data_IF_542056558846
#
_entry.id   IF_542056558846
#
_cell.length_a   1.000
_cell.length_b   1.000
_cell.length_c   1.000
_cell.angle_alpha   90.00
_cell.angle_beta   90.00
_cell.angle_gamma   90.00
#
_symmetry.space_group_name_H-M   'P 1'
#
loop_
_entity.id
_entity.type
_entity.pdbx_description
1 polymer ?
#
# COMPACT_ATOMS: atom_id res chain seq x y z
N UNK A 1 -0.55 4.49 6.12
CA UNK A 1 -1.41 4.58 4.97
C UNK A 1 -1.78 3.21 4.44
N UNK A 2 -0.80 2.90 3.05
CA UNK A 2 -1.58 1.83 2.74
C UNK A 2 -2.38 0.52 3.43
N UNK A 3 -1.45 0.58 4.21
CA UNK A 3 -2.50 -0.67 5.17
C UNK A 3 -4.17 0.02 6.17
N UNK A 4 -4.63 1.49 6.32
CA UNK A 4 -5.55 1.94 6.40
C UNK A 4 -6.35 1.72 5.11
N UNK A 5 -5.64 2.32 3.87
CA UNK A 5 -6.85 2.11 3.04
C UNK A 5 -7.00 0.81 2.80
N UNK A 6 -6.36 -0.47 2.98
CA UNK A 6 -6.58 -1.86 3.20
C UNK A 6 -7.73 -2.28 4.14
N UNK A 7 -7.83 -1.39 5.43
CA UNK A 7 -9.53 -1.35 6.09
C UNK A 7 -10.63 -0.39 5.99
N UNK A 8 -10.19 0.00 4.28
CA UNK A 8 -11.68 0.76 4.13
C UNK A 8 -12.94 0.63 3.43
N UNK A 9 -12.52 -0.89 3.03
CA UNK A 9 -13.64 -1.68 2.18
C UNK A 9 -14.12 -1.04 1.41
N UNK A 10 -13.08 -0.35 0.38
CA UNK A 10 -13.40 0.37 -0.41
C UNK A 10 -13.30 -0.61 -2.26
N UNK A 11 -13.84 -1.88 -1.65
CA UNK A 11 -13.78 -2.64 -3.12
C UNK A 11 -12.41 -2.84 -3.65
N UNK A 12 -11.63 -2.23 -3.41
CA UNK A 12 -10.09 -2.73 -4.06
C UNK A 12 -8.89 -2.53 -2.90
N UNK A 13 -8.17 -3.44 -2.57
CA UNK A 13 -7.00 -3.89 -1.24
C UNK A 13 -5.95 -2.44 -1.45
N UNK A 14 -5.85 -1.91 -2.19
CA UNK A 14 -4.89 -0.94 -2.20
C UNK A 14 -5.40 -0.10 -3.84
N UNK A 15 -5.11 1.33 -3.21
CA UNK A 15 -5.14 2.15 -4.48
C UNK A 15 -5.03 2.35 -5.66
N UNK A 16 -5.66 2.46 -6.58
CA UNK A 16 -5.13 2.22 -7.78
C UNK A 16 -5.10 3.65 -8.49
N UNK A 17 -4.65 3.96 -10.18
CA UNK A 17 -4.89 4.87 -10.72
C UNK A 17 -6.12 5.49 -10.99
N UNK A 18 -6.68 6.53 -11.06
CA UNK A 18 -8.09 7.08 -11.30
C UNK A 18 -8.15 7.40 -12.39
N UNK A 19 -9.41 7.10 -12.83
CA UNK A 19 -9.82 6.41 -14.04
C UNK A 19 -10.90 7.57 -14.37
N UNK A 20 -12.04 7.63 -15.19
CA UNK A 20 -13.12 8.04 -15.37
C UNK A 20 -14.38 7.50 -14.81
N UNK A 21 -14.03 5.84 -14.52
CA UNK A 21 -15.04 4.98 -14.14
C UNK A 21 -14.86 6.03 -13.06
N UNK A 22 -14.27 6.04 -11.99
CA UNK A 22 -14.59 6.59 -10.70
C UNK A 22 -15.04 7.85 -10.29
N UNK A 23 -15.69 8.83 -11.77
CA UNK A 23 -16.44 9.96 -11.68
C UNK A 23 -18.08 9.68 -11.63
N UNK A 24 -18.11 8.56 -11.77
CA UNK A 24 -19.75 8.04 -12.17
C UNK A 24 -20.02 7.00 -11.33
N UNK A 25 -21.19 7.80 -9.98
CA UNK A 25 -21.69 6.88 -9.60
C UNK A 25 -23.03 6.40 -9.52
N UNK A 26 -22.77 5.38 -10.81
CA UNK A 26 -24.05 4.88 -11.55
C UNK A 26 -23.62 3.91 -13.26
N UNK A 27 -24.63 2.73 -12.50
CA UNK A 27 -24.20 1.85 -14.13
C UNK A 27 -24.72 2.90 -15.82
N UNK A 28 -23.44 2.47 -16.20
CA UNK A 28 -23.09 2.92 -17.09
C UNK A 28 -21.54 2.72 -17.67
N UNK A 29 -20.68 1.85 -17.89
CA UNK A 29 -19.40 1.81 -18.05
C UNK A 29 -19.33 2.18 -20.25
N UNK A 30 -18.92 3.51 -19.81
CA UNK A 30 -18.72 4.19 -21.28
C UNK A 30 -17.28 3.35 -21.63
N UNK A 31 -17.46 3.27 -23.12
CA UNK A 31 -16.07 3.32 -23.67
C UNK A 31 -14.63 4.30 -23.21
N UNK A 32 -15.13 5.50 -22.46
CA UNK A 32 -13.91 6.43 -22.01
C UNK A 32 -14.01 5.60 -20.60
N UNK A 33 -14.42 4.97 -19.74
CA UNK A 33 -14.30 4.76 -18.07
C UNK A 33 -12.48 3.87 -17.97
N UNK A 34 -11.69 3.65 -18.79
CA UNK A 34 -10.07 3.47 -18.65
C UNK A 34 -9.51 4.25 -18.94
N UNK A 35 -9.82 5.67 -19.43
CA UNK A 35 -9.09 7.13 -19.91
C UNK A 35 -8.85 7.50 -18.15
N UNK A 36 -7.71 8.31 -18.23
CA UNK A 36 -6.63 8.40 -17.08
C UNK A 36 -7.91 9.86 -16.77
N UNK A 37 -8.63 9.88 -15.35
CA UNK A 37 -9.31 11.50 -14.57
C UNK A 37 -8.72 12.43 -15.44
N UNK A 38 -9.85 13.59 -15.22
CA UNK A 38 -9.32 14.80 -16.19
C UNK A 38 -8.54 15.75 -15.02
N UNK A 39 -7.35 16.02 -15.28
CA UNK A 39 -6.81 17.48 -14.34
C UNK A 39 -8.09 18.37 -13.69
N UNK A 40 -8.72 18.82 -14.20
CA UNK A 40 -10.18 19.28 -13.39
C UNK A 40 -10.26 19.01 -12.39
N UNK A 41 -11.08 17.49 -12.64
CA UNK A 41 -12.16 16.75 -12.04
C UNK A 41 -10.92 16.52 -10.69
N UNK A 42 -9.37 16.03 -11.06
CA UNK A 42 -8.58 15.86 -10.02
C UNK A 42 -8.63 17.21 -9.05
N UNK A 43 -8.31 18.38 -9.08
CA UNK A 43 -8.18 19.92 -8.73
C UNK A 43 -9.42 19.82 -8.04
N UNK A 44 -10.89 19.64 -8.17
CA UNK A 44 -11.60 19.63 -7.23
C UNK A 44 -12.19 18.49 -6.62
N UNK A 45 -11.32 17.38 -6.64
CA UNK A 45 -11.35 16.11 -5.60
C UNK A 45 -9.91 16.41 -4.19
N UNK A 46 -9.17 17.10 -4.91
CA UNK A 46 -8.34 17.73 -4.05
C UNK A 46 -8.72 18.84 -3.15
N UNK A 47 -9.75 19.69 -3.66
CA UNK A 47 -10.25 20.98 -3.20
C UNK A 47 -11.20 21.02 -1.77
N UNK A 48 -11.79 19.46 -2.13
CA UNK A 48 -13.01 19.51 -1.36
C UNK A 48 -12.72 17.99 -0.29
N UNK A 49 -12.70 18.23 0.60
CA UNK A 49 -12.60 17.49 1.92
C UNK A 49 -13.45 16.11 1.99
N UNK A 50 -13.57 15.48 1.18
CA UNK A 50 -14.06 13.81 0.84
C UNK A 50 -13.32 12.82 0.35
N UNK A 51 -14.07 11.24 0.93
CA UNK A 51 -13.56 9.90 0.68
C UNK A 51 -12.58 10.04 -0.30
N UNK A 52 -12.92 10.40 -1.70
CA UNK A 52 -11.91 10.47 -3.18
C UNK A 52 -10.78 11.34 -2.72
N UNK A 53 -10.78 12.60 -1.48
CA UNK A 53 -9.06 12.95 -1.69
C UNK A 53 -8.44 12.28 -1.19
N UNK A 54 -8.50 10.95 -0.78
CA UNK A 54 -7.05 10.36 -0.28
C UNK A 54 -6.13 9.73 -1.68
N UNK A 55 -7.45 9.02 -2.85
CA UNK A 55 -7.06 8.83 -3.72
C UNK A 55 -6.54 9.57 -4.71
N UNK A 56 -6.84 10.77 -4.43
CA UNK A 56 -6.95 12.08 -5.33
C UNK A 56 -4.99 12.76 -5.28
N UNK A 57 -4.85 12.54 -3.94
CA UNK A 57 -3.41 12.85 -3.32
C UNK A 57 -2.59 12.35 -4.01
N UNK A 58 -2.74 10.57 -4.15
CA UNK A 58 -1.70 9.66 -4.79
C UNK A 58 -1.48 9.89 -6.30
N UNK A 59 -2.99 10.01 -6.73
CA UNK A 59 -3.01 10.51 -8.45
C UNK A 59 -2.40 11.63 -8.53
N UNK A 60 -2.73 12.63 -7.73
CA UNK A 60 -1.43 14.17 -8.39
C UNK A 60 0.17 13.64 -8.15
N UNK A 61 0.79 12.53 -7.09
CA UNK A 61 1.52 12.47 -7.50
C UNK A 61 2.09 11.71 -8.32
N UNK A 62 1.58 10.49 -8.37
CA UNK A 62 1.42 9.83 -9.77
C UNK A 62 1.95 10.31 -11.08
N UNK A 63 1.12 11.74 -11.46
CA UNK A 63 1.38 12.75 -12.39
C UNK A 63 2.52 13.67 -12.25
N UNK A 64 3.38 13.46 -11.04
CA UNK A 64 3.88 14.43 -10.95
C UNK A 64 4.41 15.64 -10.67
N UNK A 65 2.56 15.69 -9.80
CA UNK A 65 3.00 17.21 -9.17
C UNK A 65 3.27 17.79 -8.00
N UNK A 66 3.97 19.15 -7.92
CA UNK A 66 4.98 19.12 -7.03
C UNK A 66 4.11 19.23 -5.32
N UNK A 67 4.95 19.34 -4.78
CA UNK A 67 4.22 18.92 -3.09
C UNK A 67 3.67 20.71 -2.66
N UNK A 68 4.05 21.73 -3.38
CA UNK A 68 3.32 23.15 -3.45
C UNK A 68 2.17 22.96 -4.22
N UNK A 69 1.75 22.67 -5.25
CA UNK A 69 1.26 22.95 -6.02
C UNK A 69 -0.29 22.07 -5.41
N UNK A 70 0.27 20.75 -4.74
CA UNK A 70 -0.86 20.10 -3.93
C UNK A 70 -1.24 20.49 -2.80
N UNK A 71 -0.09 21.01 -2.10
CA UNK A 71 -0.29 22.17 -1.15
C UNK A 71 -1.22 23.16 -1.29
N UNK A 72 -1.27 24.24 -1.75
CA UNK A 72 -2.03 25.30 -2.50
C UNK A 72 -3.45 24.94 -2.60
N UNK A 73 -3.64 23.65 -3.32
CA UNK A 73 -5.04 23.32 -3.62
C UNK A 73 -5.83 22.85 -2.07
N UNK A 74 -4.88 21.96 -2.08
CA UNK A 74 -5.34 20.73 -0.25
C UNK A 74 -5.34 21.83 1.33
N UNK A 75 -4.03 22.85 1.02
CA UNK A 75 -3.99 22.94 2.54
C UNK A 75 -3.34 22.16 3.79
N UNK A 76 -3.13 21.04 2.99
CA UNK A 76 -3.09 19.89 4.02
C UNK A 76 -1.00 20.56 4.32
N UNK A 77 -0.40 19.98 5.23
CA UNK A 77 0.73 20.00 5.81
C UNK A 77 1.76 19.76 4.76
N UNK A 78 2.69 19.96 4.39
CA UNK A 78 4.07 19.81 3.31
C UNK A 78 4.19 18.69 3.91
N UNK A 79 4.65 18.15 5.35
CA UNK A 79 5.34 17.05 5.76
C UNK A 79 4.51 15.72 5.43
N UNK A 80 3.03 15.86 5.75
CA UNK A 80 2.16 14.58 4.75
C UNK A 80 2.59 14.41 3.06
N UNK A 81 2.13 15.79 2.56
CA UNK A 81 2.46 15.44 0.93
C UNK A 81 3.63 15.10 0.21
N UNK A 82 4.78 15.04 1.82
CA UNK A 82 5.98 14.55 1.24
C UNK A 82 6.35 12.95 1.42
N UNK A 83 5.02 12.57 2.59
CA UNK A 83 5.14 11.11 2.94
C UNK A 83 4.14 10.19 1.48
N UNK A 84 3.02 10.85 0.91
CA UNK A 84 2.26 10.43 -0.53
C UNK A 84 2.93 10.84 -1.82
N UNK A 85 4.19 11.62 -1.77
CA UNK A 85 5.58 11.90 -3.10
C UNK A 85 5.95 10.87 -2.95
N UNK A 86 6.28 10.71 -1.64
CA UNK A 86 7.14 9.03 -1.53
C UNK A 86 6.83 7.92 -2.04
N UNK A 87 5.56 7.74 -1.13
CA UNK A 87 4.68 6.23 -1.91
C UNK A 87 4.11 6.48 -3.49
N UNK A 88 3.92 7.61 -3.96
CA UNK A 88 3.93 7.62 -5.33
C UNK A 88 5.28 7.31 -6.27
N UNK A 89 6.39 7.88 -5.73
CA UNK A 89 7.58 7.85 -6.25
C UNK A 89 8.06 5.76 -6.03
N UNK A 90 7.99 5.33 -5.04
CA UNK A 90 8.21 3.83 -4.77
C UNK A 90 7.34 2.94 -5.50
N UNK A 91 5.90 3.40 -5.94
CA UNK A 91 5.21 3.04 -6.97
C UNK A 91 5.44 2.65 -8.28
N UNK A 92 6.11 3.81 -8.73
CA UNK A 92 7.04 4.16 -10.00
C UNK A 92 7.89 3.37 -10.48
N UNK A 93 8.66 3.06 -9.06
CA UNK A 93 9.68 2.44 -9.23
C UNK A 93 9.15 0.68 -9.32
N UNK A 94 8.48 0.02 -9.00
CA UNK A 94 7.49 -0.97 -8.54
C UNK A 94 6.84 -1.36 -10.25
N UNK A 95 6.48 -0.34 -11.22
CA UNK A 95 5.58 -0.13 -12.44
C UNK A 95 7.23 -0.52 -12.82
N UNK A 96 8.34 0.89 -12.90
CA UNK A 96 9.37 0.41 -14.24
C UNK A 96 10.52 -0.79 -14.08
N UNK A 97 10.02 -1.41 -12.60
CA UNK A 97 10.75 -2.40 -12.77
C UNK A 97 10.30 -3.64 -13.61
N UNK A 98 8.97 -3.83 -13.98
CA UNK A 98 8.46 -4.60 -14.95
C UNK A 98 9.01 -5.90 -15.44
N UNK A 99 8.92 -6.51 -14.26
CA UNK A 99 9.55 -8.07 -14.05
C UNK A 99 8.42 -8.86 -14.11
N UNK A 100 8.89 -10.12 -13.97
CA UNK A 100 8.11 -11.22 -13.06
C UNK A 100 8.49 -11.31 -11.63
N UNK A 101 7.22 -11.57 -11.16
CA UNK A 101 7.72 -11.82 -9.38
C UNK A 101 9.10 -12.42 -9.03
N UNK A 102 9.27 -13.37 -10.14
CA UNK A 102 10.22 -14.69 -9.42
C UNK A 102 11.35 -14.30 -9.80
N UNK A 103 11.66 -12.91 -10.27
CA UNK A 103 12.72 -12.11 -10.52
C UNK A 103 13.10 -11.05 -9.63
N UNK A 104 11.93 -10.97 -9.02
CA UNK A 104 12.20 -9.98 -7.67
C UNK A 104 13.47 -10.03 -6.58
N UNK A 105 14.57 -9.18 -6.14
CA UNK A 105 15.12 -9.25 -5.00
C UNK A 105 14.54 -9.47 -3.67
N UNK A 106 15.24 -10.32 -2.54
CA UNK A 106 14.58 -9.68 -1.07
C UNK A 106 15.50 -8.09 -0.99
N UNK A 107 15.76 -7.56 -1.32
CA UNK A 107 16.05 -6.19 -0.59
C UNK A 107 14.98 -5.58 -1.81
N UNK A 108 14.55 -5.53 -2.54
CA UNK A 108 13.09 -4.91 -3.13
C UNK A 108 12.16 -5.18 -2.28
N UNK A 109 12.04 -6.43 -2.11
CA UNK A 109 10.46 -6.41 -1.78
C UNK A 109 10.10 -6.58 -0.25
N UNK A 110 11.90 -6.75 0.59
CA UNK A 110 11.87 -6.21 1.45
C UNK A 110 11.51 -4.36 2.37
N UNK A 111 12.08 -3.86 1.07
CA UNK A 111 11.97 -2.10 0.90
C UNK A 111 10.26 -1.94 0.64
N UNK A 112 9.59 -2.41 -0.65
CA UNK A 112 8.21 -2.43 -0.68
C UNK A 112 7.91 -2.84 0.32
N UNK A 113 7.54 -3.88 1.03
CA UNK A 113 6.87 -4.28 2.21
C UNK A 113 6.83 -3.74 3.44
N UNK A 114 8.00 -3.16 3.91
CA UNK A 114 8.61 -2.31 4.94
C UNK A 114 7.38 -0.99 4.69
N UNK A 115 7.49 -0.57 3.58
CA UNK A 115 6.29 0.55 3.36
C UNK A 115 4.93 0.43 3.21
N UNK A 116 4.76 -0.72 3.49
CA UNK A 116 3.23 -1.35 3.61
C UNK A 116 2.37 -1.82 2.00
N UNK A 117 3.40 -2.03 1.28
CA UNK A 117 2.95 -2.54 -0.21
C UNK A 117 2.40 -4.00 0.07
N UNK A 118 1.39 -4.29 -0.17
CA UNK A 118 0.62 -6.18 -0.20
C UNK A 118 1.00 -6.74 -1.13
N UNK A 119 1.32 -7.36 -1.47
CA UNK A 119 1.98 -8.66 -2.51
C UNK A 119 0.28 -8.43 -3.76
N UNK A 120 -0.40 -8.15 -3.44
CA UNK A 120 -1.57 -7.55 -4.27
C UNK A 120 -1.00 -6.71 -4.93
N UNK A 121 -0.80 -5.33 -4.26
CA UNK A 121 -0.70 -4.09 -5.17
C UNK A 121 0.98 -4.37 -5.47
N UNK A 122 1.59 -4.54 -5.09
CA UNK A 122 2.61 -5.40 -5.84
C UNK A 122 2.29 -5.66 -7.62
N UNK A 123 2.34 -6.98 -7.11
CA UNK A 123 1.51 -7.51 -8.17
C UNK A 123 1.01 -6.14 -9.28
N UNK A 124 -0.15 -5.85 -8.94
CA UNK A 124 -0.66 -5.10 -10.04
C UNK A 124 0.35 -3.77 -10.50
N UNK A 125 1.04 -3.37 -9.86
CA UNK A 125 1.99 -2.23 -9.95
C UNK A 125 3.13 -2.73 -11.15
N UNK A 126 3.61 -4.24 -10.80
CA UNK A 126 4.61 -4.72 -11.81
C UNK A 126 3.92 -5.34 -13.15
N UNK A 127 2.66 -5.30 -13.18
CA UNK A 127 1.77 -5.33 -14.65
C UNK A 127 0.74 -4.30 -14.95
N UNK A 128 1.54 -2.96 -14.88
CA UNK A 128 1.07 -1.64 -15.09
C UNK A 128 -0.19 -0.89 -14.41
N UNK A 129 -0.73 -1.74 -13.54
CA UNK A 129 -2.41 -1.37 -13.62
C UNK A 129 -2.96 -1.92 -14.99
N UNK A 130 -3.18 -3.01 -14.85
CA UNK A 130 -4.41 -3.32 -16.18
C UNK A 130 -5.70 -3.13 -15.65
N UNK A 131 -6.46 -2.23 -16.28
CA UNK A 131 -8.02 -1.89 -16.24
C UNK A 131 -8.94 -2.79 -15.52
N UNK A 132 -8.39 -4.46 -16.15
CA UNK A 132 -8.98 -4.97 -15.51
C UNK A 132 -9.21 -5.56 -14.29
N UNK A 133 -8.14 -5.23 -13.61
CA UNK A 133 -7.06 -5.36 -12.36
C UNK A 133 -6.24 -6.82 -11.87
N UNK A 134 -6.08 -7.27 -11.43
CA UNK A 134 -5.55 -8.58 -10.90
C UNK A 134 -6.26 -10.01 -10.93
N UNK A 135 -7.13 -9.56 -11.66
CA UNK A 135 -8.34 -10.61 -11.93
C UNK A 135 -8.08 -11.25 -13.76
N UNK A 136 -7.19 -10.15 -14.27
CA UNK A 136 -6.62 -10.06 -15.60
C UNK A 136 -5.12 -10.52 -15.74
N UNK A 137 -4.45 -10.48 -14.57
CA UNK A 137 -3.36 -10.94 -14.42
C UNK A 137 -2.78 -12.30 -15.09
N UNK A 138 -2.11 -12.81 -16.07
CA UNK A 138 -1.74 -14.27 -15.89
C UNK A 138 -1.03 -15.56 -15.22
N UNK A 139 -1.45 -16.32 -14.43
CA UNK A 139 -0.77 -17.47 -13.89
C UNK A 139 0.86 -16.87 -13.78
N UNK A 140 1.18 -17.01 -12.63
CA UNK A 140 2.64 -16.44 -12.22
C UNK A 140 2.62 -14.62 -12.29
N UNK A 141 1.99 -14.45 -12.49
CA UNK A 141 2.44 -12.66 -12.24
C UNK A 141 1.04 -11.86 -11.26
N UNK A 142 0.50 -12.97 -10.72
CA UNK A 142 -0.50 -12.39 -9.70
C UNK A 142 0.37 -12.38 -8.13
N UNK A 143 -0.65 -11.85 -7.32
CA UNK A 143 -0.77 -11.93 -5.99
C UNK A 143 0.19 -13.00 -5.07
N UNK A 144 -0.53 -14.39 -5.74
CA UNK A 144 0.19 -15.67 -5.72
C UNK A 144 1.78 -15.54 -5.59
N UNK A 145 2.02 -15.47 -7.03
CA UNK A 145 3.37 -15.00 -7.71
C UNK A 145 4.35 -14.50 -6.14
N UNK A 146 3.55 -13.16 -5.87
CA UNK A 146 4.51 -12.41 -5.40
C UNK A 146 4.78 -13.15 -3.85
N UNK A 147 3.48 -13.53 -3.48
CA UNK A 147 3.92 -14.20 -2.04
C UNK A 147 4.67 -15.05 -2.35
N UNK A 148 4.35 -16.10 -3.27
CA UNK A 148 5.72 -17.16 -3.32
C UNK A 148 7.26 -16.82 -3.79
N UNK A 149 7.63 -15.93 -4.43
CA UNK A 149 8.52 -15.19 -4.22
C UNK A 149 8.75 -14.83 -3.12
N UNK A 150 8.23 -13.58 -2.34
CA UNK A 150 8.13 -13.30 -0.99
C UNK A 150 9.17 -14.68 0.10
N UNK A 151 8.19 -15.69 0.20
CA UNK A 151 8.41 -17.07 0.80
C UNK A 151 9.89 -17.82 1.04
N UNK A 152 9.95 -17.81 -0.69
CA UNK A 152 11.15 -18.11 -1.06
C UNK A 152 12.41 -17.70 -0.93
N UNK A 153 12.57 -16.22 -0.55
CA UNK A 153 13.75 -15.35 -0.08
C UNK A 153 13.74 -15.22 1.33
N UNK A 154 12.76 -15.88 2.23
CA UNK A 154 12.86 -16.13 3.35
C UNK A 154 11.85 -14.82 4.48
N UNK A 155 11.44 -13.92 3.59
CA UNK A 155 10.78 -12.71 3.99
C UNK A 155 9.35 -12.91 4.45
N UNK A 156 9.27 -12.96 5.91
CA UNK A 156 8.45 -12.99 6.92
C UNK A 156 8.08 -11.80 7.38
N UNK A 157 6.89 -11.43 8.12
CA UNK A 157 6.84 -10.01 8.75
C UNK A 157 6.94 -10.28 10.16
N UNK A 158 7.62 -9.82 11.13
CA UNK A 158 7.88 -9.82 12.42
C UNK A 158 6.36 -8.79 12.31
N UNK A 159 6.45 -9.52 13.75
CA UNK A 159 5.21 -9.05 14.93
C UNK A 159 5.68 -7.79 15.96
N UNK A 160 5.60 -7.03 15.93
CA UNK A 160 6.24 -6.28 17.45
C UNK A 160 5.05 -5.97 18.23
N UNK A 161 4.97 -5.42 19.73
CA UNK A 161 3.91 -5.18 20.61
C UNK A 161 3.96 -3.81 20.80
N UNK A 162 2.62 -3.17 20.63
CA UNK A 162 2.18 -1.69 20.76
C UNK A 162 2.26 -1.38 22.19
N UNK A 163 3.21 -0.47 22.59
CA UNK A 163 3.80 -0.08 24.20
C UNK A 163 2.55 1.14 24.24
N UNK A 164 1.08 1.01 24.63
CA UNK A 164 -0.04 1.87 24.95
C UNK A 164 0.05 2.54 26.19
N UNK A 165 1.21 1.88 26.47
CA UNK A 165 1.28 3.13 27.94
C UNK A 165 2.29 4.30 28.24
N UNK A 166 3.25 4.13 26.95
CA UNK A 166 4.37 5.14 27.26
C UNK A 166 5.17 4.33 27.53
N UNK A 167 5.84 3.61 27.79
CA UNK A 167 6.69 2.25 29.10
C UNK A 167 6.41 2.86 30.71
N UNK A 168 5.23 3.57 30.43
CA UNK A 168 4.63 4.08 32.29
C UNK A 168 4.20 2.98 32.93
N UNK A 169 3.22 1.77 32.53
CA UNK A 169 2.66 0.77 33.26
C UNK A 169 2.85 0.06 31.88
N UNK A 170 3.35 -1.43 32.87
CA UNK A 170 2.74 -2.67 32.37
C UNK A 170 1.41 -2.87 31.82
N UNK A 171 0.95 -3.05 30.17
CA UNK A 171 -0.13 -2.90 29.54
C UNK A 171 -0.40 -4.23 30.02
N UNK A 172 -1.85 -4.54 30.72
CA UNK A 172 -2.82 -5.81 30.64
C UNK A 172 -2.81 -6.63 29.83
N UNK A 173 -3.44 -5.88 28.56
CA UNK A 173 -3.77 -6.51 27.17
C UNK A 173 -2.92 -6.19 26.10
N UNK A 174 -2.27 -6.82 25.53
CA UNK A 174 -1.20 -6.40 24.28
C UNK A 174 -1.91 -6.61 23.27
N UNK A 175 -0.84 -5.40 22.44
CA UNK A 175 -1.45 -5.27 21.03
C UNK A 175 -0.11 -5.59 19.80
N UNK A 176 -0.37 -6.61 19.37
CA UNK A 176 0.52 -6.70 18.28
C UNK A 176 0.33 -5.98 16.95
N UNK A 177 1.41 -5.41 16.31
CA UNK A 177 1.38 -5.33 14.96
C UNK A 177 2.10 -6.11 14.08
N UNK A 178 1.88 -6.33 12.66
CA UNK A 178 2.96 -6.86 11.69
C UNK A 178 3.56 -5.84 11.22
N UNK A 179 5.38 -5.45 10.86
CA UNK A 179 5.63 -5.30 10.02
C UNK A 179 7.10 -5.88 9.74
N UNK A 180 7.37 -5.41 8.34
CA UNK A 180 8.76 -6.01 7.52
C UNK A 180 10.06 -5.50 8.07
N UNK A 181 10.26 -4.47 9.02
CA UNK A 181 11.51 -3.83 9.32
C UNK A 181 12.46 -5.11 9.94
N UNK A 182 13.87 -4.59 10.01
CA UNK A 182 14.60 -5.28 10.12
C UNK A 182 14.62 -5.60 11.57
N UNK A 183 15.06 -6.43 12.30
CA UNK A 183 15.47 -7.42 13.57
C UNK A 183 15.72 -5.93 14.21
N UNK A 184 15.71 -5.00 15.52
CA UNK A 184 16.92 -4.00 15.85
C UNK A 184 16.77 -2.86 15.32
N UNK A 185 15.86 -2.41 14.39
CA UNK A 185 15.69 -0.50 14.47
C UNK A 185 15.19 0.07 15.14
N UNK A 186 14.33 -0.25 16.41
CA UNK A 186 13.58 -0.10 17.29
C UNK A 186 13.96 -0.71 18.47
N UNK A 187 14.47 -0.19 19.91
CA UNK A 187 14.65 -0.72 20.96
C UNK A 187 13.63 -1.79 21.58
N UNK A 188 12.67 -1.88 20.96
CA UNK A 188 11.78 -3.16 21.56
C UNK A 188 11.68 -4.08 21.00
N UNK A 189 12.87 -4.75 20.85
CA UNK A 189 12.65 -6.00 20.04
C UNK A 189 13.12 -7.23 21.09
N UNK A 190 11.87 -7.22 22.16
CA UNK A 190 12.11 -8.86 22.62
C UNK A 190 10.43 -9.05 22.76
N UNK A 191 10.24 -10.21 21.66
CA UNK A 191 9.31 -11.32 21.91
C UNK A 191 10.04 -12.11 21.87
N UNK A 192 10.91 -12.98 22.64
CA UNK A 192 11.64 -14.10 22.62
C UNK A 192 10.64 -15.07 22.55
N UNK A 193 9.70 -15.69 22.93
CA UNK A 193 8.39 -16.27 23.31
C UNK A 193 7.63 -16.71 22.18
N UNK A 194 7.08 -15.55 21.31
CA UNK A 194 6.31 -15.88 20.48
C UNK A 194 6.40 -16.72 19.32
N UNK A 195 8.02 -17.11 18.75
CA UNK A 195 8.13 -17.87 17.69
C UNK A 195 7.85 -19.08 18.11
N UNK A 196 7.48 -19.42 19.90
CA UNK A 196 7.54 -20.96 20.04
C UNK A 196 5.81 -21.07 20.15
N UNK A 197 5.39 -20.33 20.87
CA UNK A 197 3.61 -19.58 20.77
C UNK A 197 3.07 -19.71 19.88
N UNK A 198 3.70 -18.90 18.58
CA UNK A 198 2.81 -18.85 17.22
C UNK A 198 2.61 -20.51 16.02
N UNK A 199 3.90 -21.52 16.67
CA UNK A 199 4.15 -23.31 16.04
C UNK A 199 2.77 -24.00 17.04
N UNK A 200 2.53 -23.64 17.93
CA UNK A 200 1.37 -23.97 19.10
C UNK A 200 0.58 -23.64 18.95
N UNK A 201 0.11 -22.42 18.37
CA UNK A 201 -1.36 -21.63 18.36
C UNK A 201 -2.26 -21.43 17.00
N UNK A 202 -1.51 -21.43 15.83
CA UNK A 202 -1.59 -21.77 14.97
C UNK A 202 -2.98 -22.57 13.97
N UNK A 203 -3.03 -23.71 15.07
CA UNK A 203 -3.71 -24.67 14.91
C UNK A 203 -5.15 -24.70 15.09
N UNK A 204 -5.42 -23.19 15.83
CA UNK A 204 -7.12 -23.48 16.30
C UNK A 204 -7.42 -22.07 15.71
N UNK A 205 -6.98 -21.99 15.26
CA UNK A 205 -9.21 -21.13 14.14
C UNK A 205 -8.57 -21.43 12.75
#
# INVERSE_FOLDING_TARGET
FLKAWASLEQGCAHPRPLTRADESEGEGMSQRAHEALPDAVLVDWLAIATDRRMGALLEAFRREWSVEKVHEITRITRWFLYGFERLAQMERSIVQRGVSPAELTEDELRLWKSHGFSDAHIADALAGFPPEGLKSLAPGQDERAVMQRRHHVELHPVYRMVDSCAAEFAAKTPYYYSTYEPHGASGIDRLPDMEKRTKERLVAI
#
